data_IF_223571540662
#
_entry.id   IF_223571540662
#
_cell.length_a   1.000
_cell.length_b   1.000
_cell.length_c   1.000
_cell.angle_alpha   90.00
_cell.angle_beta   90.00
_cell.angle_gamma   90.00
#
_symmetry.space_group_name_H-M   'P 1'
#
loop_
_entity.id
_entity.type
_entity.pdbx_description
1 polymer ?
#
# COMPACT_ATOMS: atom_id res chain seq x y z
N UNK A 1 -7.57 -11.61 26.23
CA UNK A 1 -8.56 -10.60 25.96
C UNK A 1 -8.62 -9.01 25.59
N UNK A 2 -7.50 -8.53 26.28
CA UNK A 2 -7.00 -6.89 25.82
C UNK A 2 -6.40 -6.72 24.35
N UNK A 3 -5.81 -7.34 24.02
CA UNK A 3 -5.30 -7.89 22.35
C UNK A 3 -6.46 -7.56 21.72
N UNK A 4 -7.56 -8.54 21.84
CA UNK A 4 -8.51 -8.59 20.70
C UNK A 4 -9.49 -6.88 20.80
N UNK A 5 -9.44 -6.60 22.30
CA UNK A 5 -10.22 -5.27 21.90
C UNK A 5 -9.48 -3.91 21.28
N UNK A 6 -8.18 -3.80 21.44
CA UNK A 6 -7.16 -3.45 20.23
C UNK A 6 -7.20 -3.93 19.12
N UNK A 7 -7.03 -5.44 18.87
CA UNK A 7 -7.51 -5.35 17.41
C UNK A 7 -8.81 -5.30 16.40
N UNK A 8 -9.71 -4.97 17.19
CA UNK A 8 -10.92 -4.64 16.90
C UNK A 8 -10.97 -3.11 16.61
N UNK A 9 -10.83 -2.60 17.50
CA UNK A 9 -10.45 -0.84 17.41
C UNK A 9 -9.65 -0.44 16.34
N UNK A 10 -8.43 -1.51 15.68
CA UNK A 10 -7.74 -1.32 14.68
C UNK A 10 -8.54 -1.46 13.53
N UNK A 11 -8.99 -2.44 13.07
CA UNK A 11 -10.13 -2.22 11.71
C UNK A 11 -11.21 -1.66 11.99
N UNK A 12 -11.79 -1.33 12.67
CA UNK A 12 -12.69 -0.04 13.07
C UNK A 12 -12.13 1.05 12.49
N UNK A 13 -11.37 1.78 12.69
CA UNK A 13 -10.53 3.12 12.31
C UNK A 13 -9.84 2.92 10.83
N UNK A 14 -9.29 1.67 10.64
CA UNK A 14 -8.59 1.27 9.71
C UNK A 14 -9.77 1.53 8.67
N UNK A 15 -10.76 0.62 8.56
CA UNK A 15 -12.13 0.82 7.69
C UNK A 15 -12.61 2.24 7.21
N UNK A 16 -12.17 3.19 8.02
CA UNK A 16 -12.49 4.74 8.07
C UNK A 16 -11.52 5.28 6.70
N UNK A 17 -9.92 4.61 6.81
CA UNK A 17 -9.10 4.76 5.83
C UNK A 17 -9.45 4.22 3.84
N UNK A 18 -10.40 3.10 4.61
CA UNK A 18 -10.88 2.72 3.32
C UNK A 18 -11.48 3.43 2.19
N UNK A 19 -12.68 4.36 3.01
CA UNK A 19 -13.47 5.31 2.45
C UNK A 19 -13.05 6.47 1.86
N UNK A 20 -11.51 7.02 2.26
CA UNK A 20 -11.52 8.81 1.59
C UNK A 20 -10.48 8.48 0.93
N UNK A 21 -9.74 9.89 0.99
CA UNK A 21 -8.61 10.13 0.48
C UNK A 21 -7.83 10.69 1.85
N UNK A 22 -6.42 9.73 1.21
CA UNK A 22 -5.70 9.66 2.64
C UNK A 22 -4.56 10.65 2.20
N UNK A 23 -4.72 11.53 3.55
CA UNK A 23 -3.76 13.05 3.91
C UNK A 23 -2.53 12.15 4.09
N UNK A 24 -1.03 12.52 3.47
CA UNK A 24 -0.13 11.99 4.07
C UNK A 24 0.33 13.06 5.44
N UNK A 25 0.48 12.03 6.27
CA UNK A 25 1.03 12.65 7.72
C UNK A 25 -0.62 12.94 8.35
N UNK A 26 -1.81 12.79 7.89
CA UNK A 26 -2.76 13.14 8.56
C UNK A 26 -3.49 12.12 9.80
N UNK A 27 -3.98 13.07 10.20
CA UNK A 27 -3.72 12.64 12.04
C UNK A 27 -4.94 11.38 11.89
N UNK A 28 -5.40 11.18 11.08
CA UNK A 28 -6.14 9.62 10.88
C UNK A 28 -5.55 8.45 10.75
N UNK A 29 -4.14 8.58 9.62
CA UNK A 29 -3.68 8.08 9.28
C UNK A 29 -2.46 7.65 10.02
N UNK A 30 -1.76 8.18 10.76
CA UNK A 30 -0.78 8.16 12.01
C UNK A 30 -1.83 7.31 13.07
N UNK A 31 -2.99 8.08 13.37
CA UNK A 31 -3.76 6.96 14.59
C UNK A 31 -3.69 5.84 14.37
N UNK A 32 -4.20 5.00 12.77
CA UNK A 32 -3.85 3.72 12.37
C UNK A 32 -2.92 3.41 12.56
N UNK A 33 -1.58 3.81 12.53
CA UNK A 33 -0.18 2.92 12.24
C UNK A 33 0.18 2.85 13.76
N UNK A 34 -0.08 3.95 14.77
CA UNK A 34 -0.25 3.89 16.22
C UNK A 34 -1.28 2.68 16.73
N UNK A 35 -2.43 2.42 16.38
CA UNK A 35 -3.16 1.54 16.95
C UNK A 35 -2.52 -0.22 16.48
N UNK A 36 -1.68 0.13 14.96
CA UNK A 36 -1.17 -1.04 14.65
C UNK A 36 0.08 -1.12 15.21
N UNK A 37 0.77 -0.44 15.68
CA UNK A 37 1.69 -0.74 16.71
C UNK A 37 1.71 -1.34 17.99
N UNK A 38 0.47 -0.97 18.65
CA UNK A 38 0.04 -1.29 20.14
C UNK A 38 -0.21 -2.88 19.90
N UNK A 39 -1.46 -3.03 18.72
CA UNK A 39 -2.20 -4.40 18.46
C UNK A 39 -0.85 -5.42 18.32
N UNK A 40 0.78 -5.12 17.41
CA UNK A 40 1.54 -5.59 17.46
C UNK A 40 2.49 -6.31 18.62
N UNK A 41 3.01 -5.24 19.25
CA UNK A 41 3.31 -5.35 20.81
C UNK A 41 2.62 -5.91 21.43
N UNK A 42 1.20 -5.87 21.47
CA UNK A 42 0.11 -6.84 22.57
C UNK A 42 -0.25 -8.23 22.12
N UNK A 43 0.02 -8.42 20.84
CA UNK A 43 0.22 -10.04 20.54
C UNK A 43 1.30 -10.50 20.59
N UNK A 44 2.27 -9.95 20.49
CA UNK A 44 3.30 -10.54 20.30
C UNK A 44 3.51 -11.78 21.35
N UNK A 45 3.55 -11.49 22.69
CA UNK A 45 3.72 -12.21 23.70
C UNK A 45 2.74 -13.50 23.52
N UNK A 46 1.79 -13.25 23.11
CA UNK A 46 0.77 -14.23 23.25
C UNK A 46 0.27 -15.90 22.12
N UNK A 47 -0.51 -16.18 22.55
CA UNK A 47 -0.61 -17.64 20.96
C UNK A 47 -1.57 -17.68 19.91
N UNK A 48 -1.76 -16.37 20.20
CA UNK A 48 -2.10 -16.28 18.64
C UNK A 48 -1.42 -16.99 17.54
N UNK A 49 -2.25 -17.48 16.41
CA UNK A 49 -1.79 -18.21 15.70
C UNK A 49 -0.95 -17.46 14.49
N UNK A 50 -0.01 -17.58 14.30
CA UNK A 50 0.90 -17.38 13.72
C UNK A 50 0.62 -16.45 12.32
N UNK A 51 -0.32 -17.21 11.67
CA UNK A 51 -1.50 -16.89 10.27
C UNK A 51 -1.81 -15.26 10.61
N UNK A 52 -2.49 -15.11 11.77
CA UNK A 52 -2.97 -13.73 12.00
C UNK A 52 -1.82 -12.96 12.48
N UNK A 53 -1.23 -13.20 13.12
CA UNK A 53 0.04 -12.05 13.50
C UNK A 53 1.01 -11.73 11.96
N UNK A 54 0.87 -12.63 11.16
CA UNK A 54 1.81 -12.39 9.72
C UNK A 54 0.53 -11.30 9.29
N UNK A 55 -0.91 -11.82 8.85
CA UNK A 55 -1.79 -11.09 8.37
C UNK A 55 -1.84 -9.74 9.26
N UNK A 56 -1.76 -9.24 10.46
CA UNK A 56 -1.73 -8.31 11.34
C UNK A 56 -0.66 -7.55 10.95
N UNK A 57 1.07 -8.11 10.88
CA UNK A 57 1.83 -7.49 10.03
C UNK A 57 1.76 -6.64 8.41
N UNK A 58 1.00 -7.35 8.00
CA UNK A 58 1.10 -7.26 6.40
C UNK A 58 -0.44 -6.03 6.18
N UNK A 59 -1.14 -6.23 7.19
CA UNK A 59 -2.16 -4.60 7.29
C UNK A 59 -1.26 -4.02 7.32
N UNK A 60 -0.54 -3.64 8.85
CA UNK A 60 0.18 -2.25 9.27
C UNK A 60 0.98 -1.97 8.08
N UNK A 61 1.77 -2.56 7.49
CA UNK A 61 3.16 -2.69 6.57
C UNK A 61 2.54 -2.10 5.31
N UNK A 62 1.07 -2.13 4.82
CA UNK A 62 0.22 -1.72 3.82
C UNK A 62 -0.38 -0.38 4.41
N UNK A 63 -0.50 0.21 5.41
CA UNK A 63 -1.20 1.23 6.35
C UNK A 63 0.21 2.20 5.96
N UNK A 64 1.23 1.98 6.29
CA UNK A 64 2.72 2.41 6.44
C UNK A 64 3.47 2.67 5.01
N UNK A 65 2.79 2.43 4.45
CA UNK A 65 3.48 2.44 2.84
C UNK A 65 2.35 3.37 1.96
N UNK A 66 1.06 3.53 2.49
CA UNK A 66 0.24 4.25 1.79
C UNK A 66 -0.08 5.62 2.80
N UNK A 67 1.38 5.68 3.44
CA UNK A 67 1.91 6.97 4.21
C UNK A 67 3.04 7.44 3.17
N UNK A 68 3.39 7.14 2.26
CA UNK A 68 4.06 7.90 1.45
C UNK A 68 4.12 8.59 0.44
N UNK A 69 5.19 9.54 -0.24
CA UNK A 69 5.13 9.61 -1.20
C UNK A 69 4.76 9.36 -2.74
N UNK A 70 5.55 7.92 -1.96
CA UNK A 70 5.55 6.93 -3.40
C UNK A 70 4.33 6.33 -3.58
N UNK A 71 3.31 6.01 -3.13
CA UNK A 71 1.93 5.50 -2.70
C UNK A 71 1.27 6.94 -3.42
N UNK A 72 1.40 8.14 -2.53
CA UNK A 72 0.49 9.26 -3.15
C UNK A 72 0.85 9.57 -4.80
N UNK A 73 1.81 9.50 -5.08
CA UNK A 73 1.86 9.75 -6.40
C UNK A 73 1.74 8.29 -7.35
N UNK A 74 1.61 7.08 -7.08
CA UNK A 74 1.31 6.24 -7.55
C UNK A 74 -0.11 6.25 -7.72
N UNK A 75 -1.20 6.87 -6.70
CA UNK A 75 -2.34 7.01 -6.70
C UNK A 75 -2.50 8.19 -8.17
N UNK A 76 -2.09 8.91 -7.93
CA UNK A 76 -2.13 10.72 -8.88
C UNK A 76 -1.99 10.04 -10.39
N UNK A 77 -0.86 9.62 -10.27
CA UNK A 77 -0.68 8.96 -11.72
C UNK A 77 -2.02 7.78 -12.27
N UNK A 78 -1.93 7.16 -11.30
CA UNK A 78 -3.25 6.25 -11.65
C UNK A 78 -4.99 7.14 -12.34
N UNK A 79 -5.16 8.30 -11.36
CA UNK A 79 -6.28 9.34 -11.63
C UNK A 79 -6.00 9.49 -12.94
N UNK A 80 -4.73 10.60 -13.22
CA UNK A 80 -4.98 11.58 -14.21
C UNK A 80 -3.61 11.42 -15.35
N UNK A 81 -2.79 10.20 -15.68
CA UNK A 81 -2.00 10.31 -16.16
C UNK A 81 -0.83 8.85 -17.14
N UNK A 82 -2.10 7.58 -16.88
CA UNK A 82 -1.47 6.99 -17.15
C UNK A 82 -1.59 6.31 -18.38
N UNK A 83 -2.45 7.31 -19.27
CA UNK A 83 -2.77 6.88 -20.45
C UNK A 83 -2.15 7.86 -21.72
N UNK A 84 -1.53 8.77 -21.46
CA UNK A 84 -1.69 9.67 -22.67
C UNK A 84 0.12 10.51 -22.52
N UNK A 85 0.83 10.45 -21.37
CA UNK A 85 1.83 10.43 -21.96
C UNK A 85 3.37 10.09 -22.35
N UNK A 86 3.10 8.67 -21.78
CA UNK A 86 4.26 7.86 -21.53
C UNK A 86 4.89 6.68 -22.62
N UNK A 87 5.46 7.24 -23.80
CA UNK A 87 6.08 6.50 -24.54
C UNK A 87 6.74 4.97 -24.06
N UNK A 88 7.42 5.25 -22.93
CA UNK A 88 7.63 4.00 -22.12
C UNK A 88 6.97 3.08 -22.09
N UNK A 89 5.40 2.98 -21.49
CA UNK A 89 4.73 2.28 -21.24
C UNK A 89 3.91 1.53 -21.88
N UNK A 90 3.88 2.08 -23.16
CA UNK A 90 3.73 1.94 -24.81
C UNK A 90 4.31 0.81 -25.71
N UNK A 91 5.61 0.27 -25.05
CA UNK A 91 6.10 -0.62 -26.02
C UNK A 91 5.23 -1.56 -26.66
N UNK A 92 4.33 -2.51 -26.75
CA UNK A 92 3.78 -3.39 -27.02
C UNK A 92 1.97 -3.43 -27.37
N UNK A 93 0.87 -2.00 -27.03
CA UNK A 93 -0.36 -2.24 -27.54
C UNK A 93 -1.07 -3.19 -26.16
N UNK A 94 -0.48 -3.69 -25.13
CA UNK A 94 -0.92 -4.69 -24.24
C UNK A 94 -1.45 -3.79 -22.96
N UNK A 95 -1.49 -2.52 -23.53
CA UNK A 95 -1.77 -1.65 -22.15
C UNK A 95 -2.83 -1.93 -21.17
N UNK A 96 -4.17 -2.55 -21.59
CA UNK A 96 -5.25 -2.67 -21.13
C UNK A 96 -4.96 -3.71 -20.06
N UNK A 97 -4.59 -5.00 -20.81
CA UNK A 97 -4.15 -6.47 -19.97
C UNK A 97 -3.05 -5.93 -18.63
N UNK A 98 -2.28 -5.82 -19.00
CA UNK A 98 -1.04 -5.30 -18.14
C UNK A 98 -2.19 -4.23 -16.77
N UNK A 99 -2.62 -3.75 -17.29
CA UNK A 99 -3.35 -2.63 -15.92
C UNK A 99 -3.99 -3.37 -14.78
N UNK A 100 -4.12 -5.24 -15.40
CA UNK A 100 -5.13 -5.11 -14.12
C UNK A 100 -4.36 -5.96 -13.21
N UNK A 101 -2.96 -6.08 -12.98
CA UNK A 101 -1.56 -6.28 -12.61
C UNK A 101 -1.05 -5.26 -11.82
N UNK A 102 -1.27 -4.59 -11.73
CA UNK A 102 -0.34 -3.71 -11.21
C UNK A 102 1.18 -3.66 -10.66
N UNK A 103 0.87 -4.34 -9.61
CA UNK A 103 2.62 -5.44 -9.34
C UNK A 103 3.06 -5.54 -10.50
N UNK A 104 2.98 -6.40 -11.61
CA UNK A 104 3.89 -6.69 -13.00
C UNK A 104 4.67 -5.53 -13.95
N UNK A 105 3.28 -3.96 -13.98
CA UNK A 105 3.68 -3.13 -14.59
C UNK A 105 4.90 -2.79 -13.24
N UNK A 106 4.89 -2.45 -11.79
CA UNK A 106 6.06 -2.08 -11.00
C UNK A 106 6.98 -3.05 -11.09
N UNK A 107 7.27 -3.95 -11.83
CA UNK A 107 8.47 -4.82 -11.52
C UNK A 107 8.41 -4.90 -13.23
N UNK A 108 8.02 -5.01 -14.09
CA UNK A 108 8.50 -5.69 -15.65
C UNK A 108 9.10 -4.37 -16.44
N UNK A 109 8.46 -2.84 -15.54
CA UNK A 109 8.49 -1.11 -16.16
C UNK A 109 9.32 -0.71 -15.66
N UNK A 110 10.11 -1.08 -14.07
CA UNK A 110 10.87 0.02 -13.25
C UNK A 110 11.43 1.23 -13.42
N UNK A 111 12.24 1.25 -14.36
CA UNK A 111 12.81 2.55 -14.77
C UNK A 111 12.09 3.24 -15.50
N UNK A 112 10.83 3.18 -15.92
CA UNK A 112 9.86 3.80 -16.83
C UNK A 112 9.11 4.19 -15.55
N UNK A 113 8.43 3.75 -14.78
CA UNK A 113 7.96 3.88 -13.81
C UNK A 113 8.08 4.84 -12.63
N UNK A 114 9.45 4.80 -12.43
CA UNK A 114 10.33 5.50 -11.68
C UNK A 114 10.41 6.82 -12.37
N UNK A 115 10.96 6.73 -13.68
CA UNK A 115 10.80 8.19 -14.24
C UNK A 115 9.34 8.97 -14.70
N UNK A 116 8.21 8.16 -14.62
CA UNK A 116 7.46 9.11 -14.59
C UNK A 116 7.12 9.80 -12.76
N UNK A 117 7.54 8.94 -11.82
CA UNK A 117 7.38 9.49 -10.66
C UNK A 117 7.41 10.52 -10.57
N UNK A 118 9.33 10.73 -10.66
CA UNK A 118 10.23 11.77 -10.96
C UNK A 118 9.80 13.12 -11.23
N UNK A 119 8.75 12.57 -12.96
CA UNK A 119 8.33 13.82 -13.29
C UNK A 119 7.27 14.32 -12.94
N UNK A 120 6.21 13.82 -12.11
CA UNK A 120 4.83 14.14 -12.16
C UNK A 120 5.16 14.36 -10.55
N UNK A 121 5.69 13.89 -9.77
CA UNK A 121 5.93 14.21 -8.45
C UNK A 121 6.85 14.27 -7.68
N UNK A 122 8.07 14.56 -8.42
CA UNK A 122 9.45 14.72 -8.18
C UNK A 122 10.02 14.14 -7.54
N UNK A 123 11.49 14.20 -6.77
CA UNK A 123 12.50 13.46 -6.05
C UNK A 123 12.00 12.40 -4.69
N UNK A 124 11.51 13.11 -4.37
CA UNK A 124 10.42 12.60 -3.07
C UNK A 124 9.52 11.49 -3.09
N UNK A 125 9.22 11.50 -4.22
CA UNK A 125 8.26 10.29 -4.23
C UNK A 125 9.24 8.67 -5.01
N UNK A 126 10.28 8.87 -5.38
CA UNK A 126 11.19 7.83 -6.10
C UNK A 126 12.13 7.77 -4.69
N UNK A 127 12.40 8.41 -3.57
CA UNK A 127 13.46 8.46 -2.55
C UNK A 127 13.91 6.94 -2.39
N UNK A 128 12.68 6.21 -2.23
CA UNK A 128 12.64 4.53 -1.51
C UNK A 128 12.25 3.66 -2.69
N UNK A 129 11.98 4.25 -3.70
CA UNK A 129 11.23 3.45 -5.28
C UNK A 129 11.64 1.69 -4.84
N UNK A 130 12.73 1.37 -5.20
CA UNK A 130 13.25 -0.15 -4.81
C UNK A 130 12.40 -0.65 -3.54
N UNK A 131 12.49 0.09 -2.63
CA UNK A 131 12.12 -0.68 -1.35
C UNK A 131 10.69 -0.87 -1.57
N UNK A 132 10.18 0.32 -1.98
CA UNK A 132 8.87 0.37 -2.18
C UNK A 132 7.95 -0.63 -2.76
N UNK A 133 8.66 -0.20 -4.33
CA UNK A 133 8.34 -1.40 -5.20
C UNK A 133 8.31 -3.20 -4.44
N UNK A 134 9.45 -3.46 -3.96
CA UNK A 134 9.54 -4.40 -3.63
C UNK A 134 8.51 -5.34 -2.66
N UNK A 135 8.24 -3.78 -1.34
CA UNK A 135 7.24 -4.19 -0.34
C UNK A 135 5.64 -4.09 -0.87
N UNK A 136 5.46 -3.23 -2.44
CA UNK A 136 4.49 -3.67 -2.53
C UNK A 136 4.40 -5.27 -3.27
N UNK A 137 5.35 -5.65 -3.95
CA UNK A 137 5.26 -6.75 -4.88
C UNK A 137 5.32 -7.90 -3.39
N UNK A 138 5.84 -7.77 -2.73
CA UNK A 138 5.59 -9.28 -1.44
C UNK A 138 4.48 -9.00 -1.19
N UNK A 139 3.88 -7.76 -0.15
CA UNK A 139 2.25 -7.59 -0.31
C UNK A 139 1.62 -8.15 -1.10
N UNK A 140 1.32 -8.04 -2.73
CA UNK A 140 0.23 -8.62 -3.67
C UNK A 140 0.45 -10.07 -3.74
N UNK A 141 1.95 -10.97 -3.56
CA UNK A 141 1.77 -12.16 -3.36
C UNK A 141 1.40 -13.10 -2.06
N UNK A 142 0.66 -12.12 -0.89
CA UNK A 142 0.02 -13.04 0.22
C UNK A 142 -0.93 -12.90 0.27
N UNK A 143 -1.66 -14.07 0.34
CA UNK A 143 -3.17 -14.53 0.50
C UNK A 143 -3.84 -13.49 1.23
N UNK A 144 -4.71 -12.31 0.73
CA UNK A 144 -5.55 -11.62 1.48
C UNK A 144 -6.45 -12.29 2.13
N UNK A 145 -6.11 -11.94 3.85
CA UNK A 145 -7.42 -12.58 4.81
C UNK A 145 -8.04 -11.06 5.61
N UNK A 146 -9.12 -11.39 5.69
CA UNK A 146 -10.20 -10.05 6.32
C UNK A 146 -9.90 -8.92 6.52
N UNK A 147 -8.31 -8.25 7.10
CA UNK A 147 -8.18 -8.03 7.95
C UNK A 147 -7.52 -6.80 6.06
N UNK A 148 -6.76 -7.41 5.27
CA UNK A 148 -6.51 -6.78 4.32
C UNK A 148 -7.21 -6.79 3.36
N UNK A 149 -8.98 -6.96 3.31
CA UNK A 149 -9.90 -6.99 2.15
C UNK A 149 -10.29 -5.35 2.25
N UNK A 150 -10.16 -4.49 3.12
CA UNK A 150 -10.49 -3.42 3.16
C UNK A 150 -9.19 -2.07 2.47
N UNK A 151 -7.89 -2.91 2.16
CA UNK A 151 -6.75 -1.81 2.09
C UNK A 151 -6.56 -2.40 0.61
N UNK A 152 -6.28 -3.30 -0.05
CA UNK A 152 -5.94 -4.03 -1.38
C UNK A 152 -6.65 -2.91 -2.49
N UNK A 153 -8.08 -2.95 -2.14
CA UNK A 153 -9.26 -2.13 -3.19
C UNK A 153 -8.37 -1.56 -3.98
N UNK A 154 -7.37 -0.47 -3.87
CA UNK A 154 -6.75 0.59 -3.91
C UNK A 154 -5.38 1.00 -3.97
N UNK A 155 -4.61 -0.17 -3.91
CA UNK A 155 -2.96 -0.59 -4.37
C UNK A 155 -3.45 -1.14 -5.95
#
# INVERSE_FOLDING_TARGET
MECVLILNGLEEEAKTLSEGLIHLNGSKILNVMNECRKVQICMEPTCFPQKIKKSLAIGCETIELRNTEFSNCLFEIQQEYFVTKLNCLDSNGIYEERMRNKTHILEAEKSCVKFVMENVCGVEAIRDFDKHTAQVARISREPVTLVSMSYMQVI
#
